data_IF_103736908785
#
_entry.id   IF_103736908785
#
_cell.length_a   1.000
_cell.length_b   1.000
_cell.length_c   1.000
_cell.angle_alpha   90.00
_cell.angle_beta   90.00
_cell.angle_gamma   90.00
#
_symmetry.space_group_name_H-M   'P 1'
#
loop_
_entity.id
_entity.type
_entity.pdbx_description
1 polymer ?
#
# COMPACT_ATOMS: atom_id res chain seq x y z
N UNK A 1 55.10 63.44 14.60
CA UNK A 1 54.98 62.87 13.71
C UNK A 1 54.17 61.69 14.03
N UNK A 2 53.13 61.37 14.40
CA UNK A 2 51.98 60.65 13.62
C UNK A 2 52.30 59.26 13.03
N UNK A 3 52.17 58.03 13.66
CA UNK A 3 51.23 57.36 13.16
C UNK A 3 50.29 56.07 13.90
N UNK A 4 49.46 56.56 14.21
CA UNK A 4 48.52 55.18 14.89
C UNK A 4 48.37 54.55 13.98
N UNK A 5 48.20 52.96 14.66
CA UNK A 5 47.95 51.60 14.00
C UNK A 5 46.77 51.32 13.98
N UNK A 6 45.80 51.33 13.35
CA UNK A 6 44.68 50.76 13.50
C UNK A 6 44.75 48.85 13.40
N UNK A 7 44.13 48.55 14.23
CA UNK A 7 43.79 46.98 14.21
C UNK A 7 42.83 46.64 13.86
N UNK A 8 42.85 46.31 11.95
CA UNK A 8 41.19 45.59 11.69
C UNK A 8 40.42 44.92 12.19
N UNK A 9 39.55 44.53 12.41
CA UNK A 9 38.59 43.41 13.13
C UNK A 9 38.11 42.75 12.00
N UNK A 10 39.04 41.88 11.63
CA UNK A 10 38.21 40.69 10.82
C UNK A 10 36.65 39.75 10.93
N UNK A 11 35.58 40.89 10.60
CA UNK A 11 34.62 40.12 10.92
C UNK A 11 34.69 39.18 9.86
N UNK A 12 34.14 37.68 10.41
CA UNK A 12 33.95 36.42 9.46
C UNK A 12 32.35 36.36 9.17
N UNK A 13 32.49 36.69 8.20
CA UNK A 13 31.01 36.00 7.04
C UNK A 13 30.94 34.62 7.20
N UNK A 14 30.76 34.28 8.18
CA UNK A 14 29.95 32.92 8.09
C UNK A 14 28.39 33.12 7.03
N UNK A 15 28.54 33.19 5.62
CA UNK A 15 27.09 33.18 5.04
C UNK A 15 26.40 31.32 5.46
N UNK A 16 25.46 32.03 6.56
CA UNK A 16 24.64 30.36 6.63
C UNK A 16 24.05 29.97 5.37
N UNK A 17 24.24 29.15 4.62
CA UNK A 17 23.32 28.68 3.68
C UNK A 17 22.17 28.04 4.47
N UNK A 18 21.44 28.39 4.76
CA UNK A 18 20.02 27.85 5.10
C UNK A 18 19.86 27.15 3.82
N UNK A 19 19.75 26.17 3.69
CA UNK A 19 18.96 25.15 2.71
C UNK A 19 17.71 25.34 3.19
N UNK A 20 16.74 26.09 2.25
CA UNK A 20 15.59 25.90 2.23
C UNK A 20 14.99 24.50 1.74
N UNK A 21 14.72 23.49 3.03
CA UNK A 21 14.45 22.27 2.27
C UNK A 21 12.66 22.86 1.83
N UNK A 22 12.85 22.94 0.42
CA UNK A 22 11.28 23.13 0.33
C UNK A 22 10.38 22.57 0.95
N UNK A 23 9.04 23.13 1.23
CA UNK A 23 8.14 22.35 2.08
C UNK A 23 7.67 21.32 0.96
N UNK A 24 7.74 19.93 1.74
CA UNK A 24 7.34 18.81 0.41
C UNK A 24 5.80 18.72 0.81
N UNK A 25 5.41 18.98 -0.44
CA UNK A 25 3.54 19.41 -0.51
C UNK A 25 3.29 18.03 0.12
N UNK A 26 2.83 17.43 1.03
CA UNK A 26 1.94 16.76 1.72
C UNK A 26 0.76 16.27 0.59
N UNK A 27 1.06 14.88 -0.22
CA UNK A 27 0.65 14.53 -1.21
C UNK A 27 -1.10 14.19 -0.19
N UNK A 28 -2.18 14.52 -0.63
CA UNK A 28 -3.50 14.31 -0.31
C UNK A 28 -3.91 12.87 -1.12
N UNK A 29 -3.22 11.57 -0.92
CA UNK A 29 -3.24 10.21 -1.91
C UNK A 29 -4.62 10.46 -1.85
N UNK A 30 -5.59 10.24 -3.19
CA UNK A 30 -6.67 9.82 -3.47
C UNK A 30 -6.81 8.09 -3.70
N UNK A 31 -8.13 7.85 -4.05
CA UNK A 31 -8.12 6.84 -4.42
C UNK A 31 -8.48 6.59 -5.73
N UNK A 32 -8.03 5.79 -6.90
CA UNK A 32 -7.93 5.99 -8.29
C UNK A 32 -9.10 6.12 -8.81
N UNK A 33 -10.21 5.56 -8.17
CA UNK A 33 -11.80 6.00 -8.43
C UNK A 33 -12.40 7.44 -8.53
N UNK A 34 -11.37 8.06 -7.68
CA UNK A 34 -11.70 9.46 -7.46
C UNK A 34 -10.79 10.35 -8.12
N UNK A 35 -10.08 9.85 -8.80
CA UNK A 35 -8.70 10.80 -9.34
C UNK A 35 -9.75 11.60 -11.13
N UNK A 36 -9.46 12.70 -11.07
CA UNK A 36 -9.92 12.97 -12.46
C UNK A 36 -9.42 12.50 -13.76
N UNK A 37 -9.62 12.46 -15.00
CA UNK A 37 -8.99 11.80 -15.86
C UNK A 37 -7.47 12.28 -16.08
N UNK A 38 -7.13 13.76 -15.94
CA UNK A 38 -5.98 14.29 -15.85
C UNK A 38 -4.96 13.95 -15.04
N UNK A 39 -5.02 13.52 -13.73
CA UNK A 39 -4.43 13.09 -12.94
C UNK A 39 -3.94 10.94 -13.26
N UNK A 40 -4.70 10.78 -13.23
CA UNK A 40 -4.63 9.26 -13.80
C UNK A 40 -3.79 9.06 -15.48
N UNK A 41 -4.07 10.04 -16.61
CA UNK A 41 -2.98 10.17 -17.54
C UNK A 41 -1.83 10.45 -16.88
N UNK A 42 -1.61 11.25 -16.31
CA UNK A 42 -0.26 11.54 -15.47
C UNK A 42 0.23 10.42 -14.71
N UNK A 43 -0.66 9.74 -14.33
CA UNK A 43 0.47 8.41 -13.65
C UNK A 43 0.56 7.33 -14.19
N UNK A 44 -0.31 7.75 -15.55
CA UNK A 44 0.07 5.99 -16.93
C UNK A 44 1.25 6.53 -17.28
N UNK A 45 1.55 8.22 -17.18
CA UNK A 45 2.57 8.58 -18.18
C UNK A 45 3.82 8.52 -17.71
N UNK A 46 3.43 7.98 -16.26
CA UNK A 46 5.11 8.03 -14.60
C UNK A 46 6.38 6.95 -16.18
N UNK A 47 7.07 7.46 -16.53
CA UNK A 47 8.43 6.58 -16.70
C UNK A 47 9.30 5.36 -15.68
N UNK A 48 8.32 5.55 -14.28
CA UNK A 48 8.93 4.25 -13.14
C UNK A 48 7.98 3.56 -13.01
N UNK A 49 7.00 3.71 -13.69
CA UNK A 49 5.72 2.51 -13.60
C UNK A 49 5.84 1.28 -14.98
N UNK A 50 5.91 0.29 -14.19
CA UNK A 50 6.39 -0.96 -14.58
C UNK A 50 5.62 -1.51 -15.64
N UNK A 51 5.64 -1.81 -17.10
CA UNK A 51 5.47 -2.23 -18.13
C UNK A 51 4.26 -3.13 -18.05
N UNK A 52 4.13 -3.85 -16.84
CA UNK A 52 3.89 -5.10 -16.79
C UNK A 52 2.03 -4.55 -15.91
N UNK A 53 2.44 -3.25 -15.08
CA UNK A 53 1.34 -2.87 -14.53
C UNK A 53 0.65 -1.97 -15.56
N UNK A 54 1.14 -1.51 -15.84
CA UNK A 54 0.78 -0.49 -17.65
C UNK A 54 -0.18 -1.75 -19.04
N UNK A 55 0.11 -3.07 -18.54
CA UNK A 55 -0.05 -3.78 -19.53
C UNK A 55 -1.30 -4.63 -18.53
N UNK A 56 -1.24 -4.56 -17.61
CA UNK A 56 -2.49 -4.98 -17.02
C UNK A 56 -3.30 -4.27 -16.67
N UNK A 57 -3.60 -3.05 -16.60
CA UNK A 57 -4.03 -1.68 -16.44
C UNK A 57 -5.00 -1.75 -18.08
N UNK A 58 -4.03 -1.77 -19.54
CA UNK A 58 -4.69 -2.41 -21.07
C UNK A 58 -5.49 -3.30 -21.10
N UNK A 59 -5.21 -4.41 -19.62
CA UNK A 59 -5.60 -5.96 -19.89
C UNK A 59 -5.16 -6.50 -21.17
N UNK A 60 -3.97 -6.39 -21.63
CA UNK A 60 -2.89 -7.20 -22.27
C UNK A 60 -1.88 -7.95 -21.80
N UNK A 61 -1.77 -7.75 -20.36
CA UNK A 61 -0.98 -8.71 -19.32
C UNK A 61 -2.11 -9.94 -19.50
N UNK A 62 -0.96 -11.08 -20.28
CA UNK A 62 -1.52 -12.74 -19.52
C UNK A 62 -0.16 -13.25 -18.86
N UNK A 63 -1.50 -14.15 -18.07
CA UNK A 63 -0.84 -14.99 -16.96
C UNK A 63 -0.32 -16.42 -16.87
N UNK A 64 -0.10 -16.72 -18.14
CA UNK A 64 0.92 -17.85 -19.14
C UNK A 64 1.71 -18.11 -18.26
N UNK A 65 2.65 -17.37 -17.92
CA UNK A 65 4.23 -16.57 -17.89
C UNK A 65 4.33 -16.73 -16.29
N UNK A 66 4.60 -18.14 -15.42
CA UNK A 66 4.71 -17.84 -14.17
C UNK A 66 5.96 -16.31 -13.36
N UNK A 67 6.98 -16.61 -13.85
CA UNK A 67 7.63 -15.47 -13.62
C UNK A 67 7.53 -13.80 -13.91
N UNK A 68 6.52 -13.51 -15.11
CA UNK A 68 6.22 -12.28 -15.62
C UNK A 68 5.10 -12.22 -14.45
N UNK A 69 4.39 -13.30 -14.06
CA UNK A 69 3.22 -12.74 -13.15
C UNK A 69 3.61 -12.56 -11.46
N UNK A 70 5.03 -13.33 -11.43
CA UNK A 70 5.08 -13.11 -10.09
C UNK A 70 6.16 -11.68 -10.29
N UNK A 71 6.72 -11.27 -11.03
CA UNK A 71 7.16 -9.90 -11.24
C UNK A 71 6.23 -8.38 -11.21
N UNK A 72 4.73 -8.76 -12.02
CA UNK A 72 3.78 -8.12 -11.68
C UNK A 72 3.35 -8.30 -10.63
N UNK A 73 3.18 -9.13 -9.82
CA UNK A 73 2.58 -8.77 -8.44
C UNK A 73 3.73 -8.47 -6.97
N UNK A 74 4.83 -8.39 -7.49
CA UNK A 74 6.27 -7.85 -6.38
C UNK A 74 5.43 -5.94 -7.20
N UNK A 75 5.32 -5.61 -8.25
CA UNK A 75 5.39 -4.64 -8.72
C UNK A 75 4.41 -4.04 -8.07
N UNK A 76 3.19 -4.22 -7.98
CA UNK A 76 1.53 -4.26 -7.52
C UNK A 76 1.53 -3.71 -5.87
N UNK A 77 2.46 -4.66 -5.33
CA UNK A 77 2.97 -4.84 -3.89
C UNK A 77 4.11 -4.23 -3.33
N UNK A 78 4.49 -3.04 -3.78
CA UNK A 78 5.60 -2.56 -3.84
C UNK A 78 5.58 -1.26 -2.50
N UNK A 79 6.02 -0.69 -1.90
CA UNK A 79 6.46 -0.01 -0.41
C UNK A 79 6.37 1.44 -0.82
N UNK A 80 6.76 1.45 -2.13
CA UNK A 80 7.11 2.85 -2.28
C UNK A 80 5.68 3.71 -2.64
N UNK A 81 5.32 4.92 -2.59
CA UNK A 81 4.18 5.68 -2.53
C UNK A 81 3.88 5.77 -4.17
N UNK A 82 4.91 6.23 -5.11
CA UNK A 82 4.60 6.00 -6.33
C UNK A 82 3.73 5.29 -6.95
N UNK A 83 2.40 5.69 -7.59
CA UNK A 83 1.59 5.05 -8.23
C UNK A 83 0.34 4.03 -7.59
N UNK A 84 0.62 4.38 -6.58
CA UNK A 84 -0.07 3.74 -5.45
C UNK A 84 -1.28 3.21 -5.60
N UNK A 85 -1.83 4.77 -6.17
CA UNK A 85 -3.44 4.41 -6.48
C UNK A 85 -3.75 3.32 -7.09
N UNK A 86 -3.35 3.73 -8.24
CA UNK A 86 -3.26 2.61 -9.42
C UNK A 86 -2.95 1.24 -9.17
N UNK A 87 -1.97 0.84 -8.27
CA UNK A 87 -1.02 -0.04 -8.08
C UNK A 87 -2.53 -0.68 -6.99
N UNK A 88 -3.06 -0.56 -6.13
CA UNK A 88 -4.21 -0.66 -5.22
C UNK A 88 -5.35 -1.07 -6.10
N UNK A 89 -5.98 -0.46 -7.07
CA UNK A 89 -6.97 -0.14 -7.34
C UNK A 89 -6.39 -1.32 -8.58
N UNK A 90 -5.41 -1.89 -9.07
CA UNK A 90 -5.27 -2.97 -10.19
C UNK A 90 -5.05 -3.96 -9.03
N UNK A 91 -4.56 -4.22 -7.87
CA UNK A 91 -4.98 -5.47 -7.20
C UNK A 91 -5.67 -5.75 -6.92
N UNK A 92 -7.15 -4.86 -6.42
CA UNK A 92 -8.25 -4.82 -5.78
C UNK A 92 -9.12 -5.31 -7.01
N UNK A 93 -8.77 -4.80 -8.61
CA UNK A 93 -9.51 -5.93 -9.34
C UNK A 93 -9.51 -7.07 -9.68
N UNK A 94 -7.77 -7.56 -9.61
CA UNK A 94 -7.66 -9.41 -9.11
C UNK A 94 -8.09 -9.98 -8.73
N UNK A 95 -8.52 -9.17 -6.62
CA UNK A 95 -8.90 -10.09 -5.72
C UNK A 95 -10.73 -10.26 -6.20
N UNK A 96 -11.03 -8.97 -6.45
CA UNK A 96 -12.57 -9.02 -7.63
C UNK A 96 -12.86 -9.99 -8.40
N UNK A 97 -12.23 -10.43 -9.40
CA UNK A 97 -12.29 -11.08 -10.43
C UNK A 97 -12.59 -12.28 -10.09
N UNK A 98 -11.67 -12.81 -8.95
CA UNK A 98 -11.58 -14.15 -8.00
C UNK A 98 -11.20 -15.62 -9.49
N UNK A 99 -10.03 -14.99 -10.54
CA UNK A 99 -9.61 -15.76 -11.32
C UNK A 99 -8.57 -17.05 -10.39
N UNK A 100 -9.28 -18.27 -10.14
CA UNK A 100 -8.93 -19.01 -9.00
C UNK A 100 -7.20 -19.91 -9.90
N UNK A 101 -6.87 -19.49 -11.24
CA UNK A 101 -5.04 -19.42 -11.32
C UNK A 101 -4.57 -18.32 -11.08
N UNK A 102 -5.07 -17.43 -10.40
CA UNK A 102 -4.45 -16.90 -9.52
C UNK A 102 -4.31 -16.60 -8.00
N UNK A 103 -4.67 -18.31 -7.37
CA UNK A 103 -4.80 -18.17 -6.17
C UNK A 103 -3.95 -18.10 -5.54
N UNK A 104 -2.45 -19.15 -5.73
CA UNK A 104 -1.22 -19.08 -5.14
C UNK A 104 -0.83 -17.68 -5.18
N UNK A 105 -0.86 -16.38 -6.32
CA UNK A 105 -0.50 -14.89 -6.35
C UNK A 105 -1.18 -14.33 -4.79
N UNK A 106 -2.28 -14.56 -5.25
CA UNK A 106 -3.47 -13.51 -4.65
C UNK A 106 -2.98 -14.00 -3.21
N UNK A 107 -2.79 -15.30 -2.56
CA UNK A 107 -2.52 -16.05 -1.44
C UNK A 107 -1.56 -15.41 -1.09
N UNK A 108 -0.39 -15.19 -1.58
CA UNK A 108 0.93 -14.93 -1.42
C UNK A 108 0.86 -13.36 -1.48
N UNK A 109 0.53 -12.83 -1.90
CA UNK A 109 0.57 -11.38 -2.21
C UNK A 109 -0.45 -9.88 -1.27
N UNK A 110 -1.50 -10.76 -0.77
CA UNK A 110 -3.02 -10.02 -0.10
C UNK A 110 -2.30 -9.28 1.06
N UNK A 111 -1.39 -10.24 2.24
CA UNK A 111 -1.11 -9.82 3.15
C UNK A 111 0.58 -8.54 2.68
N UNK A 112 0.62 -8.90 1.77
CA UNK A 112 2.04 -7.78 1.92
C UNK A 112 1.35 -6.51 0.94
N UNK A 113 0.53 -6.69 0.01
CA UNK A 113 -0.72 -5.02 -0.62
C UNK A 113 -1.06 -4.81 1.10
N UNK A 114 -1.67 -5.14 2.03
CA UNK A 114 -2.47 -4.49 2.81
C UNK A 114 -1.07 -4.21 4.28
N UNK A 115 -0.31 -4.72 3.98
CA UNK A 115 0.95 -4.54 5.30
C UNK A 115 1.60 -3.25 4.59
N UNK A 116 2.00 -3.26 3.80
CA UNK A 116 3.02 -2.25 2.48
C UNK A 116 1.98 -0.87 2.54
N UNK A 117 1.05 -1.01 2.58
CA UNK A 117 0.06 0.17 2.06
C UNK A 117 -1.31 0.04 3.02
N UNK A 118 -0.56 -0.32 4.50
CA UNK A 118 -1.99 -0.27 5.42
C UNK A 118 -2.89 0.78 5.57
N UNK A 119 -2.33 1.99 6.06
CA UNK A 119 -2.47 3.42 6.10
C UNK A 119 -4.26 3.73 5.04
N UNK A 120 -3.69 3.43 3.93
CA UNK A 120 -4.41 3.38 2.36
C UNK A 120 -5.23 2.05 2.69
N UNK A 121 -5.20 1.47 2.90
CA UNK A 121 -5.93 0.24 2.99
C UNK A 121 -7.14 0.21 3.91
N UNK A 122 -6.80 0.71 5.29
CA UNK A 122 -7.53 0.84 5.89
C UNK A 122 -9.18 1.91 5.73
N UNK A 123 -8.46 3.20 4.56
CA UNK A 123 -9.40 4.47 4.79
C UNK A 123 -10.14 3.79 3.82
N UNK A 124 -9.40 3.25 2.45
CA UNK A 124 -10.39 2.77 1.10
C UNK A 124 -11.74 1.65 2.04
N UNK A 125 -10.93 0.76 3.37
CA UNK A 125 -12.30 -0.18 3.08
C UNK A 125 -13.15 0.42 4.25
N UNK A 126 -12.65 1.02 5.32
CA UNK A 126 -13.78 2.21 5.74
C UNK A 126 -14.36 2.92 4.88
N UNK A 127 -14.26 3.70 4.25
CA UNK A 127 -14.93 4.35 3.15
C UNK A 127 -15.85 3.14 2.13
N UNK A 128 -15.70 1.76 2.06
CA UNK A 128 -16.35 1.08 0.90
C UNK A 128 -17.41 0.80 2.36
N UNK A 129 -17.06 0.43 3.15
CA UNK A 129 -17.78 0.21 4.29
C UNK A 129 -18.95 1.17 4.44
N UNK A 130 -18.79 2.04 4.76
CA UNK A 130 -19.56 3.48 4.71
C UNK A 130 -20.89 3.49 3.62
N UNK A 131 -20.22 3.47 1.99
CA UNK A 131 -21.00 2.60 0.91
C UNK A 131 -21.83 1.39 1.26
N UNK A 132 -21.73 0.64 2.47
CA UNK A 132 -22.41 -0.86 2.31
C UNK A 132 -21.67 -1.87 1.30
N UNK A 133 -20.49 -1.84 0.87
CA UNK A 133 -19.53 -2.15 -0.49
C UNK A 133 -18.69 -3.02 0.89
N UNK A 134 -18.97 -4.45 1.29
CA UNK A 134 -18.22 -5.30 1.90
C UNK A 134 -16.85 -5.98 1.10
N UNK A 135 -16.17 -5.01 0.36
CA UNK A 135 -14.95 -5.77 -0.80
C UNK A 135 -13.93 -5.88 0.24
N UNK A 136 -13.71 -5.00 1.33
CA UNK A 136 -12.75 -6.27 2.05
C UNK A 136 -12.72 -7.03 2.66
N UNK A 137 -13.77 -8.39 2.48
CA UNK A 137 -14.28 -9.48 2.63
C UNK A 137 -14.04 -10.51 1.56
N UNK A 138 -13.69 -10.01 0.40
CA UNK A 138 -12.85 -10.61 -0.60
C UNK A 138 -11.63 -11.25 -0.52
N UNK A 139 -10.90 -10.08 0.54
CA UNK A 139 -9.17 -10.85 0.55
C UNK A 139 -9.43 -11.72 1.57
N UNK A 140 -10.35 -12.54 2.70
CA UNK A 140 -10.44 -13.26 3.75
C UNK A 140 -10.02 -14.42 3.50
N UNK A 141 -10.24 -15.08 2.01
CA UNK A 141 -9.83 -16.55 1.35
C UNK A 141 -8.27 -16.50 1.17
N UNK A 142 -8.03 -15.47 0.67
CA UNK A 142 -6.22 -15.20 0.60
C UNK A 142 -5.43 -15.30 1.95
N UNK A 143 -6.43 -14.14 3.05
CA UNK A 143 -5.29 -13.64 3.96
C UNK A 143 -5.69 -15.32 4.70
N UNK A 144 -6.92 -16.06 4.91
CA UNK A 144 -6.75 -17.90 5.80
C UNK A 144 -5.77 -18.64 4.92
N UNK A 145 -5.95 -18.59 3.16
CA UNK A 145 -4.99 -19.89 2.71
C UNK A 145 -3.81 -20.02 3.40
N UNK A 146 -3.50 -18.47 3.34
CA UNK A 146 -1.43 -18.43 3.68
C UNK A 146 -1.02 -18.84 5.63
N UNK A 147 -2.45 -19.32 6.02
CA UNK A 147 -2.61 -19.56 6.95
C UNK A 147 -2.45 -21.39 7.39
N UNK A 148 -3.37 -21.75 6.43
CA UNK A 148 -3.20 -23.16 6.60
C UNK A 148 -2.35 -23.76 6.10
N UNK A 149 -1.49 -23.29 5.28
CA UNK A 149 0.13 -23.47 5.02
C UNK A 149 0.85 -23.47 6.03
N UNK A 150 0.63 -22.20 7.12
CA UNK A 150 1.79 -21.98 8.25
C UNK A 150 0.65 -22.32 9.24
N UNK A 151 0.71 -23.80 9.88
CA UNK A 151 0.22 -24.51 11.08
C UNK A 151 0.52 -24.10 12.17
N UNK A 152 1.38 -22.72 12.50
CA UNK A 152 1.69 -22.01 13.74
C UNK A 152 0.34 -21.62 14.54
N UNK A 153 -0.46 -21.03 14.19
CA UNK A 153 -1.93 -20.27 14.74
C UNK A 153 -3.03 -21.25 14.27
N UNK A 154 -3.57 -21.11 15.61
CA UNK A 154 -5.18 -22.45 15.76
C UNK A 154 -6.11 -21.73 14.91
N UNK A 155 -6.45 -20.60 14.94
CA UNK A 155 -7.33 -19.47 13.82
C UNK A 155 -7.24 -18.37 13.43
N UNK A 156 -8.09 -18.34 12.54
CA UNK A 156 -7.92 -17.11 11.55
C UNK A 156 -7.87 -15.69 12.45
N UNK A 157 -8.44 -15.51 13.30
CA UNK A 157 -8.62 -14.44 14.27
C UNK A 157 -7.29 -14.88 15.14
N UNK A 158 -6.33 -15.80 15.40
CA UNK A 158 -5.12 -15.71 16.36
C UNK A 158 -3.92 -14.92 15.39
N UNK A 159 -3.77 -15.31 14.03
CA UNK A 159 -3.19 -15.13 13.24
C UNK A 159 -3.08 -13.27 13.23
N UNK A 160 -4.81 -12.85 12.78
CA UNK A 160 -4.73 -11.58 12.57
C UNK A 160 -4.66 -10.73 14.07
N UNK A 161 -4.46 -11.51 15.27
CA UNK A 161 -3.93 -10.75 16.43
C UNK A 161 -2.50 -11.06 16.31
N UNK A 162 -2.10 -11.95 15.74
CA UNK A 162 -0.63 -11.99 16.07
C UNK A 162 0.01 -11.60 14.97
N UNK A 163 -0.12 -11.58 13.76
CA UNK A 163 0.36 -10.81 12.46
C UNK A 163 0.21 -9.30 12.66
N UNK A 164 -0.68 -8.63 13.34
CA UNK A 164 -0.85 -7.30 13.65
C UNK A 164 -0.46 -6.84 14.84
N UNK A 165 -0.74 -7.32 15.50
CA UNK A 165 0.11 -7.05 16.77
C UNK A 165 1.38 -6.56 17.26
N UNK A 166 2.00 -7.57 16.53
CA UNK A 166 3.57 -7.47 16.13
C UNK A 166 4.16 -6.05 15.90
N UNK A 167 3.28 -5.41 14.71
CA UNK A 167 3.92 -3.67 14.41
C UNK A 167 3.34 -2.73 14.41
N UNK A 168 2.67 -2.67 15.89
CA UNK A 168 2.23 -1.65 17.38
C UNK A 168 2.12 -0.46 15.98
N UNK A 169 1.15 -1.10 15.56
CA UNK A 169 0.49 0.00 14.16
C UNK A 169 -0.53 0.49 14.30
N UNK A 170 -1.50 0.95 15.13
CA UNK A 170 -2.57 1.54 15.22
C UNK A 170 -3.50 1.45 14.40
N UNK A 171 -3.10 1.76 13.08
CA UNK A 171 -3.80 1.18 11.80
C UNK A 171 -4.05 0.06 11.22
N UNK A 172 -2.74 -1.10 11.67
CA UNK A 172 -2.82 -2.00 11.18
C UNK A 172 -4.21 -2.86 12.29
N UNK A 173 -3.86 -2.28 14.13
CA UNK A 173 -4.96 -2.49 14.98
C UNK A 173 -6.37 -2.13 14.20
N UNK A 174 -6.78 -0.75 13.61
CA UNK A 174 -8.15 -1.11 13.42
C UNK A 174 -8.39 -2.05 11.85
N UNK A 175 -7.41 -2.39 11.11
CA UNK A 175 -7.93 -3.15 9.98
C UNK A 175 -8.34 -4.58 10.74
N UNK A 176 -7.58 -4.89 11.35
CA UNK A 176 -7.95 -5.90 11.81
C UNK A 176 -8.95 -6.07 13.16
N UNK A 177 -9.35 -5.10 13.73
CA UNK A 177 -11.09 -4.88 14.35
C UNK A 177 -11.55 -5.09 13.11
N UNK A 178 -11.77 -4.07 11.98
CA UNK A 178 -12.78 -4.09 10.90
C UNK A 178 -12.73 -5.67 10.51
N UNK A 179 -11.86 -6.50 10.46
CA UNK A 179 -11.79 -7.67 9.82
C UNK A 179 -12.24 -8.59 10.88
N UNK A 180 -11.75 -8.72 12.08
CA UNK A 180 -12.26 -9.30 13.21
C UNK A 180 -14.29 -9.40 13.36
N UNK A 181 -14.25 -8.20 13.09
CA UNK A 181 -15.97 -8.04 13.73
C UNK A 181 -16.82 -8.76 13.10
N UNK A 182 -16.26 -8.88 11.32
CA UNK A 182 -16.96 -9.29 10.49
C UNK A 182 -17.03 -10.55 10.45
N UNK A 183 -15.95 -11.17 10.57
CA UNK A 183 -15.94 -13.01 10.94
C UNK A 183 -16.84 -13.41 11.93
N UNK A 184 -16.61 -12.49 12.53
CA UNK A 184 -17.88 -13.03 14.12
C UNK A 184 -19.39 -13.16 13.88
N UNK A 185 -19.20 -11.78 12.75
CA UNK A 185 -20.76 -11.80 12.39
C UNK A 185 -21.18 -13.34 11.33
N UNK A 186 -20.35 -13.35 10.67
CA UNK A 186 -20.06 -14.25 9.98
C UNK A 186 -20.26 -16.08 10.57
N UNK A 187 -19.75 -15.90 11.47
CA UNK A 187 -19.85 -17.40 12.07
C UNK A 187 -18.49 -18.29 12.29
N UNK A 188 -17.44 -17.93 11.31
CA UNK A 188 -16.11 -17.88 11.46
C UNK A 188 -15.35 -17.74 12.33
N UNK A 189 -14.84 -18.84 13.48
CA UNK A 189 -14.28 -18.48 14.73
C UNK A 189 -15.08 -19.10 15.56
N UNK A 190 -16.21 -19.88 15.91
CA UNK A 190 -16.55 -20.40 16.87
C UNK A 190 -16.02 -22.09 16.26
N UNK A 191 -14.84 -22.54 16.53
CA UNK A 191 -14.30 -23.95 16.96
C UNK A 191 -13.41 -24.25 18.21
#
# INVERSE_FOLDING_TARGET
>A
MRSFGFILLFLCCTAAYAQQKKPQKKIVLKYWEDMSQKERDAMLGDSALSKDVLALYNNTFVFTDAKATTALFKALTWDKENNLPLRFYLFNKLIASGDTSLNKYLTEYSAKMLLNQTDFAVKYFSRERLKKNSFYKKYIPFLAADLDEKNEYGTFRDYLNYFFYIEKNDSIKQMVAILLKELEAAGAGKK
#
